data_IF_214411211564
#
_entry.id   IF_214411211564
#
_cell.length_a   1.000
_cell.length_b   1.000
_cell.length_c   1.000
_cell.angle_alpha   90.00
_cell.angle_beta   90.00
_cell.angle_gamma   90.00
#
_symmetry.space_group_name_H-M   'P 1'
#
loop_
_entity.id
_entity.type
_entity.pdbx_description
1 polymer ?
#
# COMPACT_ATOMS: atom_id res chain seq x y z
N UNK A 1 0.18 -9.43 3.49
CA UNK A 1 0.32 -7.97 4.76
C UNK A 1 -1.22 -7.78 5.29
N UNK A 2 -0.67 -7.32 6.20
CA UNK A 2 -2.08 -6.52 6.82
C UNK A 2 -2.14 -5.25 7.11
N UNK A 3 -3.20 -4.95 7.09
CA UNK A 3 -3.27 -3.40 6.84
C UNK A 3 -4.33 -2.41 8.39
N UNK A 4 -3.62 -1.73 8.31
CA UNK A 4 -4.39 -0.77 9.61
C UNK A 4 -5.05 0.72 9.35
N UNK A 5 -6.10 1.10 10.12
CA UNK A 5 -6.10 2.86 9.79
C UNK A 5 -5.17 3.38 10.18
N UNK A 6 -4.73 4.34 10.11
CA UNK A 6 -4.16 5.18 11.23
C UNK A 6 -3.01 6.10 9.87
N UNK A 7 -2.27 6.83 10.71
CA UNK A 7 -1.31 7.65 10.01
C UNK A 7 0.19 7.32 9.85
N UNK A 8 0.76 7.29 8.59
CA UNK A 8 2.17 6.17 8.44
C UNK A 8 2.96 7.25 9.40
N UNK A 9 3.92 6.69 9.45
CA UNK A 9 4.90 7.01 10.08
C UNK A 9 5.62 8.05 9.04
N UNK A 10 6.23 9.47 9.79
CA UNK A 10 7.12 10.50 9.16
C UNK A 10 8.13 9.68 8.92
N UNK A 11 8.58 9.95 7.97
CA UNK A 11 9.49 9.52 6.94
C UNK A 11 9.51 9.70 4.91
N UNK A 12 10.96 9.98 4.63
CA UNK A 12 11.25 9.23 3.01
C UNK A 12 11.21 8.35 2.67
N UNK A 13 10.00 7.54 2.49
CA UNK A 13 10.07 6.40 1.85
C UNK A 13 9.49 6.00 0.59
N UNK A 14 10.01 4.73 0.05
CA UNK A 14 9.77 4.64 -1.44
C UNK A 14 8.43 4.55 -1.97
N UNK A 15 7.92 5.17 -3.04
CA UNK A 15 6.71 4.35 -3.82
C UNK A 15 6.74 2.68 -3.68
N UNK A 16 6.03 2.69 -3.13
CA UNK A 16 5.00 0.72 -3.05
C UNK A 16 3.97 1.00 -3.80
N UNK A 17 3.77 0.14 -4.77
CA UNK A 17 2.36 -0.24 -5.36
C UNK A 17 1.41 -1.36 -4.21
N UNK A 18 0.53 -0.80 -4.06
CA UNK A 18 -0.25 -1.35 -3.09
C UNK A 18 -1.68 -2.00 -3.57
N UNK A 19 -1.94 -3.18 -3.71
CA UNK A 19 -3.32 -3.85 -4.28
C UNK A 19 -3.87 -4.91 -3.40
N UNK A 20 -5.39 -4.23 -3.25
CA UNK A 20 -6.12 -5.17 -2.87
C UNK A 20 -6.24 -6.55 -3.13
N UNK A 21 -6.78 -7.41 -2.80
CA UNK A 21 -6.93 -8.98 -3.16
C UNK A 21 -8.72 -9.15 -3.67
N UNK A 22 -9.38 -8.12 -3.76
CA UNK A 22 -10.77 -8.32 -4.36
C UNK A 22 -10.56 -8.48 -5.96
N UNK A 23 -11.29 -9.77 -6.41
CA UNK A 23 -11.06 -9.88 -7.51
C UNK A 23 -12.08 -8.90 -8.67
N UNK A 24 -13.31 -8.90 -8.28
CA UNK A 24 -14.44 -8.15 -8.75
C UNK A 24 -14.16 -6.94 -8.62
N UNK A 25 -13.65 -6.52 -7.49
CA UNK A 25 -13.15 -4.57 -7.30
C UNK A 25 -11.89 -4.40 -7.16
N UNK A 26 -10.99 -5.06 -8.35
CA UNK A 26 -9.81 -4.99 -7.96
C UNK A 26 -9.44 -3.82 -8.48
N UNK A 27 -8.17 -2.10 -7.21
CA UNK A 27 -8.08 -1.58 -6.92
C UNK A 27 -6.81 -1.39 -6.80
N UNK A 28 -5.47 -0.72 -6.88
CA UNK A 28 -4.19 -0.74 -6.85
C UNK A 28 -3.81 1.46 -6.50
N UNK A 29 -3.00 1.47 -5.60
CA UNK A 29 -2.64 2.68 -5.60
C UNK A 29 -1.20 2.70 -4.91
N UNK A 30 -0.71 3.87 -5.35
CA UNK A 30 0.68 4.52 -5.19
C UNK A 30 0.71 4.53 -3.85
N UNK A 31 2.00 4.27 -3.09
CA UNK A 31 1.99 5.17 -1.21
C UNK A 31 3.36 4.57 -0.91
N UNK A 32 3.62 5.97 -0.21
CA UNK A 32 5.30 6.15 0.05
C UNK A 32 5.27 5.63 1.60
N UNK A 33 5.87 4.36 1.99
CA UNK A 33 5.56 4.19 3.06
C UNK A 33 6.72 2.51 3.23
N UNK A 34 7.30 2.43 4.19
CA UNK A 34 8.04 1.59 4.60
C UNK A 34 8.17 -0.32 4.19
N UNK A 35 8.95 -0.27 2.98
CA UNK A 35 8.59 -1.71 2.48
C UNK A 35 8.70 -2.98 3.41
N UNK A 36 9.46 -2.75 4.69
CA UNK A 36 9.82 -3.26 5.61
C UNK A 36 8.93 -3.65 6.81
N UNK A 37 8.05 -2.74 6.59
CA UNK A 37 7.08 -2.74 8.34
C UNK A 37 6.23 -4.35 7.99
N UNK A 38 5.91 -4.55 8.96
CA UNK A 38 5.11 -5.86 9.16
C UNK A 38 3.01 -5.60 9.13
N UNK A 39 3.09 -4.22 9.30
CA UNK A 39 1.37 -3.43 9.22
C UNK A 39 1.48 -2.31 7.89
N UNK A 40 0.98 -2.36 7.04
CA UNK A 40 0.78 -1.15 5.80
C UNK A 40 -0.11 -0.37 7.26
N UNK A 41 0.36 0.54 7.36
CA UNK A 41 -0.83 2.08 8.02
C UNK A 41 -1.37 2.80 7.02
N UNK A 42 -2.66 2.46 6.55
CA UNK A 42 -2.99 4.07 5.48
C UNK A 42 -4.54 4.44 6.61
N UNK A 43 -4.34 5.54 5.74
CA UNK A 43 -5.44 6.60 5.56
C UNK A 43 -6.37 6.18 5.29
N UNK A 44 -7.45 6.83 5.87
CA UNK A 44 -8.98 6.42 5.98
C UNK A 44 -9.56 6.90 4.41
N UNK A 45 -8.97 7.97 3.69
CA UNK A 45 -8.69 8.08 2.06
C UNK A 45 -8.45 7.07 1.50
N UNK A 46 -6.89 6.58 1.64
CA UNK A 46 -6.33 5.28 0.97
C UNK A 46 -7.22 4.16 1.09
N UNK A 47 -7.96 4.01 2.37
CA UNK A 47 -8.37 2.72 2.72
C UNK A 47 -10.08 2.84 1.57
N UNK A 48 -10.24 4.08 0.77
CA UNK A 48 -11.43 3.82 0.55
C UNK A 48 -11.05 4.09 -1.11
N UNK A 49 -9.87 4.23 -1.18
CA UNK A 49 -9.57 4.38 -2.23
C UNK A 49 -9.32 3.05 -2.61
N UNK A 50 -8.47 1.98 -2.28
CA UNK A 50 -8.38 0.39 -2.22
C UNK A 50 -9.65 -0.41 -2.10
N UNK A 51 -10.86 0.37 -1.67
CA UNK A 51 -11.90 -0.22 -0.92
C UNK A 51 -11.51 -1.27 0.05
N UNK A 52 -10.46 -1.33 0.74
CA UNK A 52 -10.12 -2.50 2.18
C UNK A 52 -10.75 -1.26 3.01
N UNK A 53 -10.51 -2.47 4.55
CA UNK A 53 -11.23 -1.92 5.89
C UNK A 53 -9.51 -2.34 6.41
N UNK A 54 -9.86 -2.04 7.97
CA UNK A 54 -8.47 -2.15 8.94
C UNK A 54 -8.80 -3.71 8.82
N UNK A 55 -7.60 -4.67 8.74
CA UNK A 55 -7.11 -6.33 8.82
C UNK A 55 -7.62 -6.43 8.07
N UNK A 56 -8.02 -5.99 6.50
CA UNK A 56 -8.03 -6.79 4.82
C UNK A 56 -6.28 -6.97 5.21
N UNK A 57 -6.46 -8.05 4.27
CA UNK A 57 -4.87 -8.40 3.56
C UNK A 57 -4.80 -7.75 1.98
N UNK A 58 -3.38 -7.31 1.89
CA UNK A 58 -3.29 -6.81 0.81
C UNK A 58 -1.51 -7.12 -0.12
N UNK A 59 -1.41 -6.87 -1.57
CA UNK A 59 -0.59 -7.43 -1.60
C UNK A 59 0.17 -5.74 -1.95
N UNK A 60 1.83 -6.04 -1.87
CA UNK A 60 2.66 -4.72 -1.57
C UNK A 60 3.86 -4.98 -2.00
N UNK A 61 3.85 -4.49 -3.47
CA UNK A 61 5.69 -4.09 -4.04
C UNK A 61 6.30 -3.45 -3.64
N UNK A 62 7.56 -2.94 -3.30
CA UNK A 62 8.01 -1.86 -3.77
C UNK A 62 8.86 -1.48 -5.18
N UNK A 63 8.18 -0.44 -5.70
CA UNK A 63 9.00 -0.32 -6.90
C UNK A 63 10.15 0.37 -7.19
N UNK A 64 11.06 -0.39 -7.58
CA UNK A 64 12.96 -0.20 -7.88
C UNK A 64 12.67 1.03 -8.63
N UNK A 65 13.18 2.26 -8.24
CA UNK A 65 13.65 3.51 -9.25
C UNK A 65 14.54 2.80 -10.81
N UNK A 66 15.47 1.52 -10.17
CA UNK A 66 15.61 0.98 -11.53
C UNK A 66 14.89 0.61 -12.41
N UNK A 67 13.67 1.58 -12.80
CA UNK A 67 13.10 0.83 -14.16
C UNK A 67 13.65 0.76 -15.69
N UNK A 68 13.85 -0.37 -16.53
CA UNK A 68 14.67 -0.97 -17.55
C UNK A 68 15.23 0.43 -18.03
N UNK A 69 16.56 0.56 -18.01
CA UNK A 69 16.98 1.17 -18.63
C UNK A 69 17.00 0.21 -20.18
N UNK A 70 16.07 0.63 -21.64
CA UNK A 70 16.06 -0.09 -22.37
C UNK A 70 17.37 -0.61 -23.43
#
# INVERSE_FOLDING_TARGET
MEVAEGQPAPGEWPACLVANEQYDQFRATLVCVDPECERLVLTAAQLDALKCRAGDRIRMVRLCPEEKTA
#
